data_IF_813392799273
#
_entry.id   IF_813392799273
#
_cell.length_a   1.000
_cell.length_b   1.000
_cell.length_c   1.000
_cell.angle_alpha   90.00
_cell.angle_beta   90.00
_cell.angle_gamma   90.00
#
_symmetry.space_group_name_H-M   'P 1'
#
loop_
_entity.id
_entity.type
_entity.pdbx_description
1 polymer ?
#
# COMPACT_ATOMS: atom_id res chain seq x y z
N UNK A 1 6.38 -0.28 -0.43
CA UNK A 1 7.54 -1.39 1.10
C UNK A 1 6.50 -2.35 1.32
N UNK A 2 7.20 -3.49 2.04
CA UNK A 2 6.66 -4.80 2.11
C UNK A 2 6.03 -5.38 1.25
N UNK A 3 6.45 -5.23 0.25
CA UNK A 3 6.15 -6.12 -0.86
C UNK A 3 6.39 -7.58 -1.16
N UNK A 4 7.03 -8.02 -0.50
CA UNK A 4 7.15 -9.80 -0.03
C UNK A 4 6.20 -10.18 1.31
N UNK A 5 5.89 -9.16 2.00
CA UNK A 5 5.24 -9.63 3.57
C UNK A 5 3.71 -9.59 3.53
N UNK A 6 3.39 -11.06 4.09
CA UNK A 6 1.92 -11.34 4.39
C UNK A 6 1.28 -11.60 3.30
N UNK A 7 1.93 -12.31 1.95
CA UNK A 7 1.58 -13.15 1.30
C UNK A 7 1.22 -11.99 0.13
N UNK A 8 1.11 -10.61 -0.29
CA UNK A 8 1.56 -9.84 -1.18
C UNK A 8 2.13 -10.76 -2.51
N UNK A 9 2.00 -10.87 -3.25
CA UNK A 9 2.07 -11.04 -4.51
C UNK A 9 2.72 -10.07 -5.11
N UNK A 10 3.75 -9.96 -6.32
CA UNK A 10 4.21 -8.93 -7.22
C UNK A 10 2.76 -8.43 -8.52
N UNK A 11 3.49 -7.03 -8.29
CA UNK A 11 2.30 -6.41 -9.21
C UNK A 11 3.39 -5.94 -10.50
N UNK A 12 3.03 -5.70 -11.61
CA UNK A 12 3.58 -5.34 -12.89
C UNK A 12 4.71 -4.03 -12.63
N UNK A 13 4.65 -3.05 -11.30
CA UNK A 13 5.34 -2.41 -11.30
C UNK A 13 6.86 -3.05 -10.48
N UNK A 14 6.42 -4.05 -9.56
CA UNK A 14 7.52 -5.31 -9.01
C UNK A 14 8.74 -5.49 -10.06
N UNK A 15 7.80 -6.24 -10.88
CA UNK A 15 8.93 -7.03 -12.04
C UNK A 15 9.12 -5.46 -12.80
N UNK A 16 8.38 -4.53 -13.35
CA UNK A 16 8.70 -3.36 -14.00
C UNK A 16 10.08 -2.74 -13.36
N UNK A 17 10.19 -2.55 -11.87
CA UNK A 17 11.40 -1.75 -11.32
C UNK A 17 12.22 -2.50 -10.95
N UNK A 18 12.45 -4.03 -10.99
CA UNK A 18 13.27 -4.70 -11.28
C UNK A 18 14.24 -5.31 -12.46
N UNK A 19 13.64 -4.59 -13.40
CA UNK A 19 13.96 -4.70 -15.07
C UNK A 19 15.42 -4.15 -14.86
N UNK A 20 16.46 -3.78 -15.55
CA UNK A 20 17.40 -3.04 -15.35
C UNK A 20 17.03 -1.79 -16.47
N UNK A 21 17.61 -0.73 -15.99
CA UNK A 21 17.52 0.37 -16.61
C UNK A 21 16.16 0.81 -16.98
N UNK A 22 14.54 -0.09 -16.85
CA UNK A 22 13.32 0.45 -16.72
C UNK A 22 12.93 1.54 -15.47
N UNK A 23 14.39 1.92 -14.16
CA UNK A 23 13.52 2.91 -13.28
C UNK A 23 15.06 3.70 -13.33
N UNK A 24 15.38 4.56 -12.59
CA UNK A 24 16.04 5.34 -12.39
C UNK A 24 17.03 5.13 -11.09
N UNK A 25 18.63 4.26 -11.41
CA UNK A 25 19.52 4.03 -10.55
C UNK A 25 19.03 2.64 -10.15
N UNK A 26 17.90 2.02 -10.60
CA UNK A 26 17.34 0.34 -10.51
C UNK A 26 16.94 0.59 -9.04
N UNK A 27 16.29 1.95 -8.84
CA UNK A 27 15.04 1.98 -7.60
C UNK A 27 14.13 0.95 -7.60
N UNK A 28 13.67 0.44 -6.28
CA UNK A 28 12.03 -0.23 -6.27
C UNK A 28 11.62 -0.09 -5.40
N UNK A 29 10.13 -0.73 -5.21
CA UNK A 29 9.17 -0.55 -4.21
C UNK A 29 9.06 -1.22 -2.53
N UNK A 30 10.19 -1.77 -2.62
CA UNK A 30 10.87 -3.22 -1.99
C UNK A 30 10.17 -2.56 -0.29
N UNK A 31 10.54 -1.26 -0.05
CA UNK A 31 10.75 -1.22 1.28
C UNK A 31 10.26 0.19 0.92
N UNK A 32 10.69 1.45 -0.05
CA UNK A 32 10.13 2.95 -0.36
C UNK A 32 10.08 3.52 1.32
N UNK A 33 9.05 4.29 1.77
CA UNK A 33 8.68 5.13 2.93
C UNK A 33 8.70 4.34 4.27
N UNK A 34 8.92 3.03 3.91
CA UNK A 34 8.18 2.15 5.13
C UNK A 34 6.67 1.59 5.58
N UNK A 35 5.82 2.79 5.13
CA UNK A 35 4.67 3.13 5.17
C UNK A 35 3.70 1.86 6.10
N UNK A 36 3.59 0.47 5.40
CA UNK A 36 3.62 -0.55 5.71
C UNK A 36 3.50 -0.83 7.45
N UNK A 37 4.62 -0.69 7.98
CA UNK A 37 5.17 -0.89 9.35
C UNK A 37 4.71 0.42 10.34
N UNK A 38 4.89 1.79 9.42
CA UNK A 38 5.10 2.79 10.00
C UNK A 38 3.95 3.48 10.42
N UNK A 39 2.56 3.26 9.51
CA UNK A 39 1.76 4.18 9.40
C UNK A 39 1.10 4.98 10.42
N UNK A 40 1.37 4.17 11.55
CA UNK A 40 1.03 5.09 12.97
C UNK A 40 1.76 6.73 13.04
N UNK A 41 2.84 6.25 12.64
CA UNK A 41 3.98 7.55 13.02
C UNK A 41 3.56 8.76 11.80
N UNK A 42 2.94 7.94 10.94
CA UNK A 42 2.77 8.76 9.76
C UNK A 42 1.24 9.72 10.02
N UNK A 43 0.47 8.92 10.61
CA UNK A 43 -0.80 9.17 10.87
C UNK A 43 -0.83 10.37 12.14
N UNK A 44 0.12 10.35 13.12
CA UNK A 44 0.36 11.27 14.26
C UNK A 44 0.86 12.62 13.51
N UNK A 45 2.27 12.25 12.64
CA UNK A 45 2.48 13.49 11.84
C UNK A 45 1.14 14.13 10.99
N UNK A 46 0.90 13.24 10.19
CA UNK A 46 -0.58 13.85 9.58
C UNK A 46 -1.54 14.95 10.68
N UNK A 47 -2.03 14.38 11.82
CA UNK A 47 -3.04 15.46 12.83
C UNK A 47 -1.80 16.18 13.34
N UNK A 48 -0.98 16.34 13.73
CA UNK A 48 0.23 17.38 13.82
C UNK A 48 0.07 18.43 12.76
N UNK A 49 0.01 18.26 11.51
CA UNK A 49 0.06 18.90 10.78
C UNK A 49 -1.57 19.62 10.35
N UNK A 50 -2.57 18.78 11.00
CA UNK A 50 -3.66 19.53 10.83
C UNK A 50 -4.78 19.16 9.60
N UNK A 51 -4.03 17.90 9.08
CA UNK A 51 -4.94 17.86 7.67
C UNK A 51 -5.99 16.59 8.45
N UNK A 52 -7.27 17.49 7.18
CA UNK A 52 -8.55 16.80 7.07
C UNK A 52 -9.27 15.53 6.67
N UNK A 53 -8.20 15.13 5.57
CA UNK A 53 -8.34 14.16 4.89
C UNK A 53 -7.00 13.57 4.61
N UNK A 54 -7.27 12.31 4.48
CA UNK A 54 -5.80 11.01 3.80
C UNK A 54 -6.69 10.31 2.45
N UNK A 55 -5.68 10.64 1.58
CA UNK A 55 -6.04 9.70 0.08
C UNK A 55 -5.13 8.85 0.13
N UNK A 56 -5.35 7.64 0.20
CA UNK A 56 -4.63 6.40 -0.15
C UNK A 56 -5.23 5.57 -0.91
N UNK A 57 -4.12 4.45 -1.60
CA UNK A 57 -4.49 3.49 -2.63
C UNK A 57 -4.42 2.28 -1.94
N UNK A 58 -5.34 1.52 -2.68
CA UNK A 58 -5.34 -0.13 -1.59
C UNK A 58 -4.71 -1.03 -2.80
N UNK A 59 -3.48 -1.39 -2.15
CA UNK A 59 -2.73 -2.53 -3.09
C UNK A 59 -3.23 -3.77 -3.50
N UNK A 60 -4.21 -4.32 -4.39
CA UNK A 60 -4.47 -4.98 -5.65
C UNK A 60 -4.12 -5.98 -5.12
N UNK A 61 -2.35 -6.24 -5.23
CA UNK A 61 -1.67 -7.95 -4.96
C UNK A 61 -1.87 -8.33 -3.61
N UNK A 62 -2.31 -7.24 -2.76
CA UNK A 62 -1.88 -7.37 -1.06
C UNK A 62 -3.65 -8.05 -1.05
N UNK A 63 -4.29 -7.49 -1.06
CA UNK A 63 -5.78 -7.85 -0.95
C UNK A 63 -5.89 -9.02 -1.88
N UNK A 64 -6.12 -9.23 -2.73
CA UNK A 64 -6.47 -9.99 -3.80
C UNK A 64 -5.12 -11.31 -4.86
N UNK A 65 -4.08 -11.62 -4.40
CA UNK A 65 -2.64 -12.23 -4.78
C UNK A 65 -3.33 -12.65 -5.89
N UNK A 66 -2.58 -12.54 -6.78
CA UNK A 66 -2.85 -13.11 -8.13
C UNK A 66 -3.89 -12.31 -9.31
N UNK A 67 -4.83 -11.04 -8.13
CA UNK A 67 -5.95 -10.55 -9.01
C UNK A 67 -7.26 -10.95 -9.09
N UNK A 68 -7.07 -12.35 -8.54
CA UNK A 68 -8.57 -13.36 -8.58
C UNK A 68 -8.48 -14.32 -7.62
N UNK A 69 -9.59 -14.57 -7.37
CA UNK A 69 -9.69 -15.88 -6.33
C UNK A 69 -10.20 -15.06 -4.75
N UNK A 70 -10.44 -15.09 -3.84
CA UNK A 70 -10.97 -14.92 -2.71
C UNK A 70 -9.91 -13.91 -1.89
N UNK A 71 -10.25 -12.66 -1.40
CA UNK A 71 -9.50 -11.60 -0.57
C UNK A 71 -8.90 -12.51 -0.03
N UNK A 72 -7.66 -11.99 0.91
CA UNK A 72 -6.96 -12.34 1.96
C UNK A 72 -6.89 -11.62 3.13
N UNK A 73 -7.60 -11.62 4.14
CA UNK A 73 -7.84 -11.44 5.75
C UNK A 73 -6.29 -10.40 5.93
N UNK A 74 -5.53 -11.27 5.73
CA UNK A 74 -4.19 -10.01 6.18
C UNK A 74 -3.81 -9.10 5.84
N UNK A 75 -4.28 -9.03 4.06
CA UNK A 75 -3.97 -7.91 3.21
C UNK A 75 -5.16 -6.79 3.63
N UNK A 76 -6.12 -7.20 3.78
CA UNK A 76 -7.06 -6.10 4.23
C UNK A 76 -7.12 -5.62 5.88
N UNK A 77 -6.42 -6.52 6.10
CA UNK A 77 -6.24 -5.81 7.61
C UNK A 77 -5.16 -4.81 8.28
N UNK A 78 -4.28 -4.73 7.29
CA UNK A 78 -3.81 -3.36 7.57
C UNK A 78 -4.48 -1.93 6.80
N UNK A 79 -5.02 -1.93 6.14
CA UNK A 79 -5.81 -1.30 5.77
C UNK A 79 -7.46 -1.02 6.32
N UNK A 80 -8.09 -1.80 7.36
CA UNK A 80 -8.83 -1.64 8.02
C UNK A 80 -8.13 -1.05 9.42
N UNK A 81 -7.02 -1.34 10.00
CA UNK A 81 -6.21 -0.68 11.41
C UNK A 81 -5.67 1.01 10.35
N UNK A 82 -5.44 0.81 9.53
CA UNK A 82 -4.88 2.13 8.95
C UNK A 82 -6.06 3.18 8.64
N UNK A 83 -7.15 2.74 8.70
CA UNK A 83 -8.28 3.36 8.22
C UNK A 83 -9.25 3.71 9.65
N UNK A 84 -8.90 2.75 10.77
CA UNK A 84 -9.26 2.95 12.22
C UNK A 84 -8.51 3.72 12.82
N UNK A 85 -7.37 4.28 12.79
CA UNK A 85 -6.12 5.19 13.09
C UNK A 85 -6.10 6.59 12.27
N UNK A 86 -6.98 6.58 11.38
CA UNK A 86 -7.25 7.86 10.43
C UNK A 86 -8.05 8.35 11.24
N UNK A 87 -9.54 7.39 11.34
CA UNK A 87 -10.71 7.89 12.10
C UNK A 87 -10.52 8.29 13.23
N UNK A 88 -9.36 7.66 14.30
CA UNK A 88 -9.09 7.81 15.52
C UNK A 88 -8.34 9.13 15.72
N UNK A 89 -7.74 9.43 14.86
CA UNK A 89 -7.29 11.00 14.64
C UNK A 89 -7.58 12.12 14.19
N UNK A 90 -9.21 12.14 13.83
CA UNK A 90 -9.90 13.16 13.17
C UNK A 90 -9.61 13.03 11.70
N UNK A 91 -8.97 12.49 10.99
CA UNK A 91 -8.86 12.58 9.40
C UNK A 91 -9.68 11.31 8.69
N UNK A 92 -10.34 12.72 7.79
CA UNK A 92 -11.16 11.45 6.79
C UNK A 92 -10.45 10.58 5.64
N UNK A 93 -10.64 9.15 5.70
CA UNK A 93 -10.15 7.78 5.33
C UNK A 93 -10.81 8.28 3.65
N UNK A 94 -10.06 8.42 2.51
CA UNK A 94 -10.21 8.56 1.10
C UNK A 94 -9.90 7.25 -0.05
N UNK A 95 -10.45 6.31 -0.04
CA UNK A 95 -9.58 5.59 -0.80
C UNK A 95 -9.72 5.51 -2.02
N UNK A 96 -8.68 5.04 -3.42
CA UNK A 96 -8.30 4.76 -4.28
C UNK A 96 -8.08 3.27 -4.32
N UNK A 97 -8.85 2.41 -5.48
CA UNK A 97 -9.33 1.40 -5.59
C UNK A 97 -7.75 0.51 -6.52
N UNK A 98 -7.56 1.36 -7.76
CA UNK A 98 -6.48 1.17 -8.55
C UNK A 98 -5.47 2.37 -8.21
N UNK A 99 -4.32 2.07 -8.22
CA UNK A 99 -3.51 2.93 -8.16
C UNK A 99 -1.71 2.85 -9.27
N UNK A 100 -2.43 2.19 -10.14
CA UNK A 100 -1.54 1.57 -11.33
C UNK A 100 -0.30 -0.08 -10.71
N UNK A 101 -1.03 -0.51 -9.76
CA UNK A 101 0.41 -1.71 -9.30
C UNK A 101 -0.87 -3.17 -9.05
N UNK A 102 -1.19 -3.08 -10.71
CA UNK A 102 -1.67 -4.04 -11.40
C UNK A 102 -1.25 -5.72 -10.83
N UNK A 103 -1.98 -6.66 -10.25
CA UNK A 103 -1.04 -8.11 -9.94
C UNK A 103 -0.68 -8.28 -11.40
N UNK A 104 0.71 -9.01 -11.19
CA UNK A 104 1.14 -9.12 -12.54
C UNK A 104 0.97 -10.24 -13.02
N UNK A 105 0.07 -11.43 -12.61
CA UNK A 105 -0.41 -12.82 -13.46
C UNK A 105 -1.92 -11.76 -14.40
N UNK A 106 -2.40 -10.63 -14.14
CA UNK A 106 -3.20 -10.19 -15.33
C UNK A 106 -2.76 -9.40 -16.45
#
# INVERSE_FOLDING_TARGET
GAATVHGRTPSIWDTFSHTPGKVRNGDTGDIAADHYHRYREDVALMKDLGLGAYRFSISWSRVQPTGRGPAVEQGLDFYRRLVDELLEAGITPVATLYHWDLPQEL
#
